data_IF_463496571880
#
_entry.id   IF_463496571880
#
_cell.length_a   1.000
_cell.length_b   1.000
_cell.length_c   1.000
_cell.angle_alpha   90.00
_cell.angle_beta   90.00
_cell.angle_gamma   90.00
#
_symmetry.space_group_name_H-M   'P 1'
#
loop_
_entity.id
_entity.type
_entity.pdbx_description
1 polymer ?
#
# COMPACT_ATOMS: atom_id res chain seq x y z
N UNK A 1 -17.92 35.09 5.71
CA UNK A 1 -16.27 35.09 5.70
C UNK A 1 -15.57 35.18 4.64
N UNK A 2 -15.22 36.20 4.31
CA UNK A 2 -14.33 35.99 3.36
C UNK A 2 -12.43 35.12 3.12
N UNK A 3 -13.21 34.12 3.09
CA UNK A 3 -12.16 32.91 2.74
C UNK A 3 -10.95 33.40 2.10
N UNK A 4 -9.63 33.03 2.72
CA UNK A 4 -8.64 33.79 2.31
C UNK A 4 -7.84 33.67 1.20
N UNK A 5 -8.08 33.87 0.31
CA UNK A 5 -8.00 33.52 -1.19
C UNK A 5 -6.34 33.43 -1.84
N UNK A 6 -5.51 33.89 -0.91
CA UNK A 6 -3.96 33.43 -1.05
C UNK A 6 -3.65 31.85 -0.40
N UNK A 7 -4.28 30.87 -0.33
CA UNK A 7 -3.62 29.72 0.05
C UNK A 7 -2.37 29.68 -0.76
N UNK A 8 -0.43 30.12 -0.61
CA UNK A 8 0.04 29.85 -1.41
C UNK A 8 0.50 28.43 -1.48
N UNK A 9 -0.07 27.58 -0.86
CA UNK A 9 0.11 26.16 -0.90
C UNK A 9 -0.88 25.61 -2.20
N UNK A 10 -2.12 26.00 -2.50
CA UNK A 10 -3.16 25.31 -3.23
C UNK A 10 -2.27 25.24 -4.75
N UNK A 11 -2.94 24.14 -5.71
CA UNK A 11 -1.95 24.04 -6.55
C UNK A 11 -2.70 24.77 -7.68
N UNK A 12 -2.16 25.36 -8.26
CA UNK A 12 -2.76 26.34 -9.38
C UNK A 12 -3.05 26.22 -10.82
N UNK A 13 -2.22 24.92 -11.44
CA UNK A 13 -2.43 24.07 -12.83
C UNK A 13 -2.98 23.08 -12.40
N UNK A 14 -2.63 22.08 -13.33
CA UNK A 14 -3.26 21.11 -13.14
C UNK A 14 -2.13 20.26 -13.18
N UNK A 15 -0.92 20.45 -13.98
CA UNK A 15 0.54 19.70 -13.71
C UNK A 15 0.59 19.85 -12.42
N UNK A 16 0.71 21.15 -11.45
CA UNK A 16 1.35 21.07 -10.24
C UNK A 16 0.14 20.42 -9.24
N UNK A 17 -0.93 20.41 -9.71
CA UNK A 17 -1.86 19.42 -9.04
C UNK A 17 -1.58 17.76 -8.96
N UNK A 18 -1.20 17.48 -9.88
CA UNK A 18 -1.09 15.81 -10.32
C UNK A 18 0.19 15.99 -10.05
N UNK A 19 1.47 16.91 -9.90
CA UNK A 19 2.83 16.61 -9.25
C UNK A 19 2.63 16.46 -7.51
N UNK A 20 2.05 17.34 -7.26
CA UNK A 20 1.76 17.50 -5.76
C UNK A 20 0.88 16.03 -5.47
N UNK A 21 0.12 15.40 -5.77
CA UNK A 21 -0.94 14.40 -5.60
C UNK A 21 0.40 13.35 -5.90
N UNK A 22 0.96 12.90 -6.89
CA UNK A 22 2.42 12.03 -6.61
C UNK A 22 2.86 11.99 -6.19
N UNK A 23 3.71 13.11 -5.20
CA UNK A 23 4.85 13.37 -4.15
C UNK A 23 3.81 12.81 -2.78
N UNK A 24 2.31 13.68 -2.64
CA UNK A 24 1.84 12.75 -1.53
C UNK A 24 1.49 11.61 -1.82
N UNK A 25 1.44 10.93 -2.45
CA UNK A 25 1.05 9.59 -2.95
C UNK A 25 2.44 8.48 -2.57
N UNK A 26 3.37 8.74 -2.97
CA UNK A 26 4.94 8.21 -2.67
C UNK A 26 4.66 8.70 -0.94
N UNK A 27 4.72 10.03 -0.50
CA UNK A 27 5.13 10.11 1.10
C UNK A 27 4.33 9.31 1.64
N UNK A 28 2.70 9.02 1.24
CA UNK A 28 1.54 8.05 2.18
C UNK A 28 2.43 6.62 2.22
N UNK A 29 2.79 6.11 0.79
CA UNK A 29 3.53 4.55 0.68
C UNK A 29 4.47 4.59 0.85
N UNK A 30 5.19 5.67 1.47
CA UNK A 30 6.43 5.37 2.47
C UNK A 30 5.86 5.30 4.17
N UNK A 31 5.03 6.16 4.27
CA UNK A 31 4.44 6.25 6.23
C UNK A 31 3.53 5.12 6.11
N UNK A 32 2.81 4.68 5.34
CA UNK A 32 1.89 3.29 5.45
C UNK A 32 3.00 2.35 5.41
N UNK A 33 4.11 1.93 5.18
CA UNK A 33 5.25 0.92 5.28
C UNK A 33 5.61 1.05 6.69
N UNK A 34 5.87 2.15 7.38
CA UNK A 34 5.91 2.38 8.75
C UNK A 34 5.08 2.26 9.56
N UNK A 35 3.55 3.00 9.06
CA UNK A 35 2.55 2.64 10.30
C UNK A 35 2.27 0.96 10.28
N UNK A 36 2.39 0.32 8.90
CA UNK A 36 2.11 -1.06 9.07
C UNK A 36 3.45 -2.07 9.44
N UNK A 37 4.20 -2.08 9.59
CA UNK A 37 5.55 -2.45 10.31
C UNK A 37 5.15 -2.17 11.77
N UNK A 38 4.85 -1.29 12.54
CA UNK A 38 4.77 -0.29 13.57
C UNK A 38 3.46 -1.31 14.69
N UNK A 39 2.48 -1.44 13.38
CA UNK A 39 1.38 -2.12 13.69
C UNK A 39 1.48 -3.68 14.43
N UNK A 40 2.40 -4.14 12.90
CA UNK A 40 2.41 -5.35 13.30
C UNK A 40 3.56 -5.93 14.43
N UNK A 41 4.39 -4.87 14.47
CA UNK A 41 5.52 -4.82 15.84
C UNK A 41 4.77 -5.25 17.18
N UNK A 42 3.62 -3.87 17.54
CA UNK A 42 3.08 -4.08 18.47
C UNK A 42 2.68 -5.28 18.96
N UNK A 43 1.59 -5.57 18.02
CA UNK A 43 1.10 -6.88 18.24
C UNK A 43 1.77 -7.99 18.51
N UNK A 44 2.45 -8.33 17.55
CA UNK A 44 4.02 -9.05 18.21
C UNK A 44 4.25 -9.10 19.25
N UNK A 45 4.53 -7.80 19.94
CA UNK A 45 5.22 -7.68 21.20
C UNK A 45 4.28 -7.81 22.21
N UNK A 46 3.23 -7.47 22.30
CA UNK A 46 1.88 -7.78 23.43
C UNK A 46 0.84 -8.78 23.01
N UNK A 47 0.87 -9.45 21.68
CA UNK A 47 0.56 -10.90 21.47
C UNK A 47 1.12 -11.48 21.92
N UNK A 48 0.71 -13.17 22.61
CA UNK A 48 1.58 -14.17 22.42
C UNK A 48 1.30 -15.10 21.19
N UNK A 49 1.57 -14.37 19.55
CA UNK A 49 1.72 -15.18 18.23
C UNK A 49 1.66 -16.67 18.91
N UNK A 50 0.90 -17.62 18.15
CA UNK A 50 1.37 -18.83 18.07
C UNK A 50 2.41 -19.28 17.21
N UNK A 51 3.23 -20.06 17.47
CA UNK A 51 3.89 -20.92 16.61
C UNK A 51 3.61 -21.47 15.77
N UNK A 52 3.03 -21.22 14.65
CA UNK A 52 2.85 -22.58 13.36
C UNK A 52 3.66 -23.21 12.85
N UNK A 53 5.19 -23.07 12.65
CA UNK A 53 6.10 -23.75 12.12
C UNK A 53 7.40 -22.93 11.90
N UNK A 54 7.96 -23.47 11.28
CA UNK A 54 9.71 -22.94 11.28
C UNK A 54 10.16 -22.57 9.88
N UNK A 55 11.45 -22.25 9.63
CA UNK A 55 12.30 -22.62 8.12
C UNK A 55 13.21 -22.42 8.94
N UNK A 56 14.03 -23.30 8.58
CA UNK A 56 15.03 -23.90 8.61
C UNK A 56 16.15 -23.75 7.33
N UNK A 57 17.04 -23.07 7.86
CA UNK A 57 18.45 -22.46 6.62
C UNK A 57 19.22 -23.52 6.92
N UNK A 58 20.09 -24.40 6.13
CA UNK A 58 20.98 -24.86 5.75
C UNK A 58 22.13 -23.93 5.39
N UNK A 59 23.30 -23.64 5.25
CA UNK A 59 24.18 -23.24 4.80
C UNK A 59 25.37 -24.02 3.97
N UNK A 60 25.33 -23.80 2.66
CA UNK A 60 25.84 -24.73 2.26
C UNK A 60 26.97 -24.01 2.38
N UNK A 61 28.82 -25.07 1.97
CA UNK A 61 29.93 -24.57 2.47
C UNK A 61 30.42 -25.45 1.48
N UNK A 62 31.82 -24.45 1.13
CA UNK A 62 32.86 -25.12 0.16
C UNK A 62 33.65 -26.00 0.63
N UNK A 63 34.52 -26.74 0.24
CA UNK A 63 35.89 -27.58 0.39
C UNK A 63 36.54 -26.75 1.72
N UNK A 64 36.82 -25.28 1.32
CA UNK A 64 37.45 -24.23 2.33
C UNK A 64 36.20 -23.44 3.47
N UNK A 65 35.46 -24.15 3.55
CA UNK A 65 34.21 -23.47 4.59
C UNK A 65 33.62 -22.55 4.47
N UNK A 66 33.71 -21.35 3.39
CA UNK A 66 33.19 -20.55 2.82
C UNK A 66 32.00 -21.01 2.10
N UNK A 67 30.54 -19.93 2.85
CA UNK A 67 29.49 -20.33 2.98
C UNK A 67 29.48 -19.85 0.93
N UNK A 68 28.45 -20.69 -0.01
CA UNK A 68 28.71 -20.56 -1.44
C UNK A 68 26.92 -20.19 -1.53
N UNK A 69 26.09 -21.25 -0.60
CA UNK A 69 24.60 -21.38 -1.12
C UNK A 69 23.17 -21.01 0.51
N UNK A 70 22.52 -20.53 0.73
CA UNK A 70 21.97 -21.36 1.20
C UNK A 70 20.21 -21.75 1.00
N UNK A 71 19.98 -23.05 1.91
CA UNK A 71 18.61 -23.73 0.96
C UNK A 71 17.31 -23.44 2.43
N UNK A 72 16.87 -22.89 2.11
CA UNK A 72 15.66 -22.46 3.03
C UNK A 72 13.93 -23.75 3.27
N UNK A 73 14.01 -24.43 3.96
CA UNK A 73 12.66 -25.79 4.32
C UNK A 73 12.20 -25.55 5.61
N UNK A 74 10.50 -25.31 5.07
CA UNK A 74 10.05 -25.05 5.37
C UNK A 74 9.05 -26.12 6.43
N UNK A 75 8.74 -26.02 7.48
CA UNK A 75 7.70 -26.75 8.27
C UNK A 75 6.85 -26.26 9.46
N UNK A 76 5.65 -26.88 8.78
CA UNK A 76 4.19 -26.46 9.53
C UNK A 76 3.86 -27.64 10.78
N UNK A 77 3.81 -27.24 12.30
CA UNK A 77 3.15 -28.04 12.79
C UNK A 77 1.69 -28.06 12.47
N UNK A 78 1.35 -29.57 13.02
CA UNK A 78 -0.08 -30.20 12.78
C UNK A 78 -0.97 -29.23 14.21
N UNK A 79 -2.13 -29.33 14.19
CA UNK A 79 -3.14 -28.40 14.65
C UNK A 79 -2.82 -29.38 16.62
N UNK A 80 -2.57 -29.00 17.28
CA UNK A 80 -2.39 -29.61 18.56
C UNK A 80 -0.87 -29.83 19.15
N UNK A 81 0.04 -30.33 18.16
CA UNK A 81 1.19 -30.42 18.75
C UNK A 81 2.09 -29.03 19.19
N UNK A 82 2.74 -30.03 20.39
CA UNK A 82 3.60 -28.89 20.99
C UNK A 82 5.39 -28.22 19.71
N UNK A 83 5.46 -27.17 19.64
CA UNK A 83 5.91 -26.65 18.76
C UNK A 83 7.63 -26.21 19.11
N UNK A 84 8.09 -27.88 19.12
CA UNK A 84 9.64 -28.01 19.68
C UNK A 84 10.61 -27.53 18.06
N UNK A 85 11.06 -26.47 18.29
CA UNK A 85 12.17 -25.90 17.18
C UNK A 85 13.87 -26.29 17.68
N UNK A 86 13.84 -26.84 16.75
CA UNK A 86 15.76 -27.42 17.16
C UNK A 86 16.74 -26.16 17.20
N UNK A 87 17.66 -26.47 17.72
CA UNK A 87 18.50 -25.29 18.54
C UNK A 87 19.59 -25.01 17.42
N UNK A 88 19.97 -23.53 16.83
CA UNK A 88 20.39 -22.97 15.43
C UNK A 88 21.97 -23.32 16.20
N UNK A 89 22.62 -24.38 15.18
CA UNK A 89 24.31 -24.41 15.00
C UNK A 89 24.82 -23.39 14.21
N UNK A 90 25.95 -23.70 13.98
CA UNK A 90 26.95 -23.19 12.80
C UNK A 90 26.42 -23.34 12.00
N UNK A 91 25.66 -24.23 11.03
CA UNK A 91 25.18 -24.74 9.49
C UNK A 91 23.91 -24.58 9.78
N UNK A 92 23.28 -24.28 10.56
CA UNK A 92 21.45 -24.43 10.57
C UNK A 92 21.40 -23.36 11.26
N UNK A 93 19.76 -22.36 11.00
CA UNK A 93 19.56 -21.77 11.49
C UNK A 93 17.77 -21.67 11.05
N UNK A 94 17.11 -21.18 12.38
CA UNK A 94 15.60 -21.34 12.54
C UNK A 94 14.84 -20.01 12.62
N UNK A 95 13.97 -19.84 11.61
CA UNK A 95 12.75 -18.62 11.89
C UNK A 95 11.63 -19.40 12.36
N UNK A 96 11.12 -18.78 12.93
CA UNK A 96 9.64 -18.68 13.59
C UNK A 96 8.81 -18.34 13.07
N UNK A 97 7.87 -19.31 12.39
CA UNK A 97 6.56 -18.92 11.48
C UNK A 97 5.53 -18.72 12.56
N UNK A 98 4.79 -17.55 12.75
CA UNK A 98 3.81 -17.27 13.60
C UNK A 98 2.83 -17.50 13.05
N UNK A 99 1.04 -17.20 14.00
CA UNK A 99 0.13 -17.16 13.31
C UNK A 99 -0.28 -15.25 12.75
N UNK A 100 -0.86 -15.34 12.13
CA UNK A 100 -1.41 -13.98 11.76
C UNK A 100 -2.61 -13.79 12.08
N UNK A 101 -2.80 -13.29 13.06
CA UNK A 101 -3.90 -12.41 13.42
C UNK A 101 -4.77 -11.51 12.68
N UNK A 102 -6.05 -11.78 12.18
CA UNK A 102 -6.75 -10.69 10.76
C UNK A 102 -6.32 -9.06 11.47
N UNK A 103 -7.07 -9.37 13.01
CA UNK A 103 -6.76 -7.94 13.42
C UNK A 103 -5.84 -6.66 13.19
N UNK A 104 -4.66 -7.22 13.40
CA UNK A 104 -3.54 -6.28 12.48
C UNK A 104 -3.17 -5.78 10.90
N UNK A 105 -3.68 -7.03 10.65
CA UNK A 105 -3.95 -6.48 9.13
C UNK A 105 -5.13 -6.19 8.37
N UNK A 106 -5.98 -5.96 9.07
CA UNK A 106 -7.13 -4.85 9.05
C UNK A 106 -7.11 -3.54 10.02
N UNK A 107 -6.16 -3.43 11.21
CA UNK A 107 -6.22 -2.06 11.48
C UNK A 107 -5.26 -1.22 10.59
N UNK A 108 -3.90 -2.03 10.26
CA UNK A 108 -3.18 -1.76 9.52
C UNK A 108 -4.05 -1.16 8.25
N UNK A 109 -4.71 -1.62 7.41
CA UNK A 109 -4.97 -1.44 6.39
C UNK A 109 -5.99 -0.19 6.20
N UNK A 110 -6.97 -0.18 7.44
CA UNK A 110 -7.91 1.06 7.79
C UNK A 110 -6.85 2.40 8.10
N UNK A 111 -5.69 2.39 8.80
CA UNK A 111 -4.94 3.19 8.97
C UNK A 111 -4.45 3.76 7.97
N UNK A 112 -3.12 2.84 7.21
CA UNK A 112 -2.79 3.05 5.57
C UNK A 112 -3.68 3.74 5.03
N UNK A 113 -4.54 3.41 4.55
CA UNK A 113 -6.22 3.91 3.50
C UNK A 113 -6.28 5.48 3.89
N UNK A 114 -6.58 5.58 5.46
CA UNK A 114 -6.88 6.79 5.98
C UNK A 114 -5.93 7.90 5.97
N UNK A 115 -4.61 7.84 5.97
CA UNK A 115 -3.20 8.02 5.49
C UNK A 115 -3.03 8.92 4.58
N UNK A 116 -3.53 7.55 2.99
CA UNK A 116 -3.49 7.71 1.90
C UNK A 116 -4.34 8.46 1.53
N UNK A 117 -5.78 8.47 1.65
CA UNK A 117 -6.93 9.08 1.42
C UNK A 117 -6.58 10.71 1.59
N UNK A 118 -6.24 11.06 3.07
CA UNK A 118 -6.42 12.43 3.23
C UNK A 118 -5.48 13.25 2.77
N UNK A 119 -4.11 12.46 2.24
CA UNK A 119 -2.93 13.34 2.01
C UNK A 119 -3.22 13.52 0.47
N UNK A 120 -4.02 12.69 -0.01
CA UNK A 120 -4.57 12.77 -2.04
C UNK A 120 -5.89 13.77 -1.51
N UNK A 121 -6.72 13.28 -0.79
CA UNK A 121 -7.74 14.73 -0.45
C UNK A 121 -7.32 15.65 -0.78
N UNK A 122 -6.59 16.17 0.44
CA UNK A 122 -6.34 17.73 0.44
C UNK A 122 -5.95 18.36 -0.65
N UNK A 123 -5.11 17.50 -1.70
CA UNK A 123 -4.57 18.67 -2.56
C UNK A 123 -5.57 18.24 -3.68
N UNK A 124 -6.32 17.33 -3.82
CA UNK A 124 -7.49 17.36 -4.82
C UNK A 124 -8.60 17.91 -4.72
N UNK A 125 -9.07 18.44 -3.38
CA UNK A 125 -10.28 19.28 -2.80
C UNK A 125 -9.58 20.55 -3.35
N UNK A 126 -8.34 20.78 -2.83
CA UNK A 126 -7.62 22.56 -3.08
C UNK A 126 -7.90 22.69 -4.55
N UNK A 127 -7.08 21.89 -5.43
CA UNK A 127 -7.17 22.27 -6.66
C UNK A 127 -8.94 22.25 -7.07
N UNK A 128 -9.87 21.64 -6.62
CA UNK A 128 -11.40 21.73 -7.34
C UNK A 128 -11.72 22.79 -6.51
N UNK A 129 -11.74 23.34 -5.55
CA UNK A 129 -12.03 24.78 -5.25
C UNK A 129 -11.22 25.72 -5.92
N UNK A 130 -10.18 26.30 -6.37
CA UNK A 130 -9.35 26.74 -7.14
C UNK A 130 -10.25 26.76 -8.16
N UNK A 131 -10.29 25.91 -8.81
CA UNK A 131 -11.17 25.90 -10.31
C UNK A 131 -12.33 26.23 -9.94
N UNK A 132 -13.02 26.30 -9.22
CA UNK A 132 -14.53 26.98 -8.85
C UNK A 132 -14.38 28.08 -9.28
N UNK A 133 -13.57 28.76 -8.44
CA UNK A 133 -13.06 30.27 -8.50
C UNK A 133 -12.63 30.79 -9.87
N UNK A 134 -11.87 30.01 -10.49
CA UNK A 134 -11.56 30.34 -11.96
C UNK A 134 -13.20 30.65 -12.81
N UNK A 135 -14.01 29.27 -12.43
CA UNK A 135 -15.21 29.63 -13.62
C UNK A 135 -15.67 30.34 -13.22
N UNK A 136 -15.99 30.74 -11.54
CA UNK A 136 -16.96 31.85 -11.54
C UNK A 136 -16.55 33.02 -12.11
N UNK A 137 -15.19 33.50 -12.16
CA UNK A 137 -14.31 35.00 -12.43
C UNK A 137 -14.56 34.38 -14.32
N UNK A 138 -14.94 33.33 -14.79
CA UNK A 138 -15.06 33.35 -16.32
C UNK A 138 -13.32 33.43 -16.83
N UNK A 139 -12.43 32.77 -16.22
CA UNK A 139 -11.23 32.60 -16.62
C UNK A 139 -11.21 31.09 -17.03
N UNK A 140 -12.20 30.07 -16.26
CA UNK A 140 -12.35 28.63 -17.44
C UNK A 140 -13.29 28.20 -17.55
N UNK A 141 -13.62 27.37 -18.33
CA UNK A 141 -14.51 26.14 -17.95
C UNK A 141 -14.65 24.98 -17.28
N UNK A 142 -16.07 24.83 -16.57
CA UNK A 142 -16.15 23.39 -15.81
C UNK A 142 -15.75 21.96 -16.39
N UNK A 143 -14.62 21.79 -16.16
CA UNK A 143 -14.70 20.03 -16.84
C UNK A 143 -15.02 19.13 -15.37
N UNK A 144 -16.29 18.55 -15.63
CA UNK A 144 -16.77 16.88 -14.46
C UNK A 144 -15.48 16.28 -14.87
N UNK A 145 -14.75 16.14 -15.34
CA UNK A 145 -14.40 14.53 -15.61
C UNK A 145 -12.39 15.00 -15.07
N UNK A 146 -12.42 16.31 -14.86
CA UNK A 146 -10.81 16.66 -14.40
C UNK A 146 -10.29 16.36 -13.15
N UNK A 147 -11.14 16.07 -12.22
CA UNK A 147 -10.85 15.31 -11.12
C UNK A 147 -10.05 13.83 -11.83
N UNK A 148 -11.06 12.96 -12.51
CA UNK A 148 -10.78 11.87 -12.90
C UNK A 148 -9.31 11.85 -13.79
N UNK A 149 -9.47 12.85 -14.36
CA UNK A 149 -8.11 12.71 -15.18
C UNK A 149 -6.58 13.09 -13.92
N UNK A 150 -7.03 13.99 -13.29
CA UNK A 150 -6.05 13.94 -11.95
C UNK A 150 -5.43 12.98 -11.52
N UNK A 151 -6.58 12.23 -11.24
CA UNK A 151 -6.27 10.39 -10.53
C UNK A 151 -5.64 9.93 -12.21
N UNK A 152 -5.84 9.63 -12.95
CA UNK A 152 -5.45 8.90 -13.90
C UNK A 152 -3.98 9.33 -13.96
N UNK A 153 -3.46 10.79 -14.09
CA UNK A 153 -2.19 11.20 -13.96
C UNK A 153 -1.37 11.07 -13.06
N UNK A 154 -1.72 11.13 -11.87
CA UNK A 154 -1.28 10.78 -10.91
C UNK A 154 -0.55 9.43 -10.39
N UNK A 155 -1.67 8.22 -10.97
CA UNK A 155 -1.58 7.22 -10.93
C UNK A 155 -0.33 6.20 -11.80
N UNK A 156 -0.13 6.88 -12.72
CA UNK A 156 1.27 6.74 -13.66
C UNK A 156 2.12 5.58 -13.06
N UNK A 157 2.84 5.93 -12.28
CA UNK A 157 3.76 4.90 -11.78
C UNK A 157 3.25 3.50 -11.38
N UNK A 158 1.79 3.47 -10.68
CA UNK A 158 1.37 2.42 -10.16
C UNK A 158 0.75 1.40 -11.68
N UNK A 159 0.59 2.25 -12.52
CA UNK A 159 -0.06 1.68 -13.74
C UNK A 159 1.56 0.93 -14.49
N UNK A 160 2.33 1.60 -14.48
CA UNK A 160 3.56 1.34 -15.06
C UNK A 160 4.11 -0.05 -14.09
N UNK A 161 3.97 -0.08 -12.65
CA UNK A 161 4.47 -0.86 -12.26
C UNK A 161 3.69 -2.46 -12.30
N UNK A 162 2.31 -1.74 -12.47
CA UNK A 162 1.03 -3.38 -12.78
C UNK A 162 1.33 -3.88 -14.17
N UNK A 163 1.55 -2.83 -15.01
CA UNK A 163 2.08 -3.57 -16.45
C UNK A 163 3.18 -4.45 -16.12
N UNK A 164 4.33 -4.01 -15.40
CA UNK A 164 5.07 -4.54 -15.26
C UNK A 164 5.10 -5.99 -14.48
N UNK A 165 4.26 -6.25 -13.63
CA UNK A 165 3.56 -7.65 -12.74
C UNK A 165 2.90 -8.46 -14.18
N UNK A 166 2.20 -7.85 -14.86
CA UNK A 166 1.40 -8.30 -16.20
C UNK A 166 2.28 -8.94 -17.20
N UNK A 167 3.35 -8.59 -17.11
CA UNK A 167 4.60 -9.25 -18.24
C UNK A 167 5.22 -9.70 -17.53
N UNK A 168 5.27 -9.95 -16.12
CA UNK A 168 5.94 -11.16 -15.51
C UNK A 168 5.31 -12.22 -15.25
N UNK A 169 3.63 -11.97 -15.12
CA UNK A 169 2.72 -12.92 -15.37
C UNK A 169 2.95 -13.86 -16.69
N UNK A 170 3.23 -13.11 -17.74
CA UNK A 170 3.26 -13.65 -18.85
C UNK A 170 4.75 -14.54 -19.36
N UNK A 171 5.35 -14.60 -18.49
CA UNK A 171 6.44 -15.57 -18.56
C UNK A 171 7.67 -14.92 -18.47
N UNK A 172 8.36 -13.70 -18.48
CA UNK A 172 8.56 -13.20 -18.72
C UNK A 172 9.70 -13.07 -17.39
N UNK A 173 10.54 -13.55 -16.72
CA UNK A 173 11.83 -13.39 -15.89
C UNK A 173 11.44 -12.43 -14.85
N UNK A 174 10.74 -11.38 -14.24
CA UNK A 174 11.35 -9.76 -13.56
C UNK A 174 10.95 -10.25 -11.91
N UNK A 175 12.05 -10.44 -11.71
CA UNK A 175 12.21 -10.75 -10.12
C UNK A 175 11.55 -9.53 -9.35
N UNK A 176 11.79 -8.41 -9.62
CA UNK A 176 11.69 -7.37 -8.73
C UNK A 176 10.44 -6.93 -9.38
N UNK A 177 9.62 -7.09 -10.25
CA UNK A 177 8.14 -6.73 -10.18
C UNK A 177 7.37 -6.38 -9.19
N UNK A 178 7.16 -7.51 -8.27
CA UNK A 178 6.47 -7.61 -7.04
C UNK A 178 6.99 -6.75 -6.53
N UNK A 179 7.99 -6.46 -5.50
CA UNK A 179 8.69 -5.71 -4.92
C UNK A 179 8.45 -4.44 -4.58
N UNK A 180 8.88 -3.77 -6.31
CA UNK A 180 8.57 -2.53 -6.95
C UNK A 180 6.92 -1.93 -6.73
N UNK A 181 6.10 -3.16 -7.25
CA UNK A 181 4.55 -3.00 -6.95
C UNK A 181 4.47 -2.44 -5.40
N UNK A 182 4.79 -3.62 -4.81
CA UNK A 182 4.18 -3.68 -3.71
C UNK A 182 5.08 -2.28 -2.86
N UNK A 183 5.96 -1.89 -3.16
CA UNK A 183 6.75 -0.74 -2.73
C UNK A 183 6.02 0.64 -2.94
N UNK A 184 5.29 0.79 -4.10
CA UNK A 184 4.59 2.07 -5.02
C UNK A 184 3.57 1.74 -4.49
N UNK A 185 2.43 0.88 -3.90
CA UNK A 185 1.05 0.87 -3.40
C UNK A 185 1.10 0.05 -1.90
N UNK A 186 2.00 0.20 -1.03
CA UNK A 186 2.55 0.09 -0.07
C UNK A 186 1.18 0.51 1.10
N UNK A 187 0.20 1.41 0.95
CA UNK A 187 -0.51 1.51 1.47
C UNK A 187 -2.18 0.36 1.64
N UNK A 188 -2.03 -0.24 0.66
CA UNK A 188 -2.75 -1.32 0.01
C UNK A 188 -2.02 -2.92 0.72
N UNK A 189 -1.28 -2.83 1.16
CA UNK A 189 -0.09 -4.38 1.82
C UNK A 189 -0.65 -5.34 2.17
N UNK A 190 -1.45 -4.56 3.34
CA UNK A 190 -2.30 -5.57 4.09
C UNK A 190 -3.77 -6.28 3.36
N UNK A 191 -4.34 -5.87 2.28
CA UNK A 191 -5.24 -6.16 1.63
C UNK A 191 -4.38 -7.37 0.69
N UNK A 192 -3.69 -6.73 0.05
CA UNK A 192 -2.62 -7.83 -1.08
C UNK A 192 -2.30 -9.11 -0.01
N UNK A 193 -1.67 -8.71 0.70
CA UNK A 193 -1.23 -10.35 1.71
C UNK A 193 -2.65 -11.17 2.15
N UNK A 194 -4.03 -10.66 2.46
CA UNK A 194 -5.31 -11.11 2.24
C UNK A 194 -5.50 -11.83 0.91
N UNK A 195 -5.00 -11.47 0.04
CA UNK A 195 -5.57 -12.28 -1.36
C UNK A 195 -4.66 -12.71 -1.79
N UNK A 196 -2.96 -12.43 -1.52
CA UNK A 196 -1.79 -13.01 -2.28
C UNK A 196 -1.35 -13.83 -1.30
N UNK A 197 -2.11 -14.86 -0.77
CA UNK A 197 -1.56 -15.67 0.01
C UNK A 197 -0.73 -17.06 -0.40
N UNK A 198 0.71 -17.25 -0.20
CA UNK A 198 1.11 -18.55 -0.73
C UNK A 198 0.66 -19.58 -0.43
N UNK A 199 0.87 -20.98 -1.14
CA UNK A 199 0.34 -22.30 -0.85
C UNK A 199 0.21 -22.73 0.74
N UNK A 200 1.45 -21.58 1.19
CA UNK A 200 1.79 -22.29 2.69
C UNK A 200 0.98 -21.25 3.89
N UNK A 201 -0.49 -20.81 3.57
CA UNK A 201 -0.94 -19.67 4.50
C UNK A 201 0.42 -18.62 5.33
N UNK A 202 1.49 -18.11 4.73
CA UNK A 202 2.31 -17.40 5.10
C UNK A 202 1.84 -16.33 4.89
N UNK A 203 1.13 -15.06 6.13
CA UNK A 203 0.65 -13.47 5.59
C UNK A 203 2.24 -13.28 6.25
N UNK A 204 2.33 -11.85 5.14
CA UNK A 204 3.18 -10.56 5.75
C UNK A 204 3.70 -10.32 4.93
N UNK A 205 4.92 -9.05 5.01
CA UNK A 205 5.54 -8.07 3.99
C UNK A 205 6.48 -9.39 3.14
N UNK A 206 6.85 -10.28 3.60
CA UNK A 206 7.22 -11.17 2.45
C UNK A 206 6.56 -12.09 1.56
N UNK A 207 5.05 -12.03 1.56
CA UNK A 207 4.20 -13.06 1.19
C UNK A 207 4.30 -11.98 -0.42
N UNK A 208 3.95 -10.65 -0.37
CA UNK A 208 4.13 -9.52 -1.57
C UNK A 208 5.52 -9.55 -2.46
N UNK A 209 6.45 -9.34 -1.42
CA UNK A 209 7.87 -9.23 -1.77
C UNK A 209 8.77 -10.26 -2.05
N UNK A 210 8.49 -11.36 -1.55
CA UNK A 210 9.07 -12.78 -1.52
C UNK A 210 8.48 -14.07 -3.28
N UNK A 211 6.81 -13.77 -3.34
CA UNK A 211 7.06 -14.32 -4.48
C UNK A 211 7.23 -14.24 -5.98
N UNK A 212 7.15 -14.68 -6.33
CA UNK A 212 7.43 -15.02 -7.90
C UNK A 212 5.73 -15.07 -8.38
N UNK A 213 5.80 -13.51 -9.58
CA UNK A 213 4.87 -13.20 -10.28
C UNK A 213 4.10 -14.28 -10.63
N UNK A 214 5.10 -15.06 -11.43
CA UNK A 214 3.91 -16.55 -11.97
C UNK A 214 2.59 -17.13 -11.36
N UNK A 215 3.07 -17.45 -9.78
CA UNK A 215 2.67 -18.01 -8.60
C UNK A 215 0.81 -16.99 -8.10
N UNK A 216 1.13 -15.97 -8.76
CA UNK A 216 -0.24 -15.39 -8.38
C UNK A 216 -1.42 -15.60 -9.26
N UNK A 217 -2.33 -15.58 -9.08
CA UNK A 217 -3.95 -15.97 -8.98
C UNK A 217 -4.38 -14.59 -9.94
N UNK A 218 -4.84 -15.01 -11.13
CA UNK A 218 -5.91 -13.92 -11.66
C UNK A 218 -6.39 -13.47 -10.79
N UNK A 219 -7.07 -14.11 -10.16
CA UNK A 219 -8.33 -13.53 -8.92
C UNK A 219 -6.77 -12.30 -7.83
N UNK A 220 -6.18 -12.85 -7.44
CA UNK A 220 -4.84 -11.62 -6.98
C UNK A 220 -4.29 -10.38 -7.51
N UNK A 221 -3.99 -11.07 -9.02
CA UNK A 221 -3.51 -9.81 -10.26
C UNK A 221 -4.59 -8.79 -10.16
N UNK A 222 -6.28 -9.43 -10.38
CA UNK A 222 -7.02 -8.36 -10.24
C UNK A 222 -7.33 -7.15 -9.38
N UNK A 223 -7.20 -7.88 -7.93
CA UNK A 223 -7.28 -7.24 -6.34
C UNK A 223 -5.93 -6.09 -6.95
N UNK A 224 -4.78 -6.43 -7.55
CA UNK A 224 -3.73 -5.36 -7.62
C UNK A 224 -3.89 -4.26 -8.03
N UNK A 225 -5.47 -4.19 -9.00
CA UNK A 225 -6.08 -2.65 -9.89
C UNK A 225 -6.07 -2.02 -8.70
N UNK A 226 -7.00 -2.56 -7.48
CA UNK A 226 -7.41 -1.42 -6.65
C UNK A 226 -6.97 -0.69 -6.59
N UNK A 227 -6.19 -0.08 -5.76
CA UNK A 227 -4.95 0.63 -5.32
C UNK A 227 -5.03 2.35 -6.93
N UNK A 228 -5.28 1.68 -7.95
CA UNK A 228 -5.24 2.78 -9.14
C UNK A 228 -6.64 3.17 -9.44
N UNK A 229 -7.79 2.45 -9.16
CA UNK A 229 -9.13 2.33 -9.47
C UNK A 229 -9.65 3.55 -8.07
N UNK A 230 -9.01 3.37 -7.00
CA UNK A 230 -9.20 3.84 -5.64
C UNK A 230 -8.73 5.19 -5.62
N UNK A 231 -7.11 5.32 -6.41
CA UNK A 231 -6.93 6.66 -6.53
C UNK A 231 -7.80 7.61 -7.55
N UNK A 232 -7.98 6.75 -8.57
CA UNK A 232 -9.14 7.90 -9.51
C UNK A 232 -10.19 7.85 -8.76
N UNK A 233 -10.90 7.57 -7.62
CA UNK A 233 -11.94 7.56 -7.09
C UNK A 233 -11.80 8.59 -6.19
N UNK A 234 -10.43 8.67 -4.98
CA UNK A 234 -10.26 9.83 -4.23
C UNK A 234 -10.16 10.95 -5.11
N UNK A 235 -9.17 11.04 -6.11
CA UNK A 235 -9.19 12.50 -7.01
C UNK A 235 -10.47 12.82 -7.07
N UNK A 236 -11.19 12.12 -7.89
CA UNK A 236 -12.37 12.73 -8.53
C UNK A 236 -13.53 13.14 -7.60
N UNK A 237 -13.89 12.35 -6.85
CA UNK A 237 -14.95 13.01 -5.01
C UNK A 237 -14.31 13.97 -4.40
N UNK A 238 -12.53 14.16 -4.39
CA UNK A 238 -12.14 15.12 -3.47
C UNK A 238 -12.40 16.66 -4.42
N UNK A 239 -12.42 16.32 -5.81
CA UNK A 239 -12.13 17.36 -6.31
C UNK A 239 -13.98 18.19 -7.12
N UNK A 240 -14.47 16.87 -6.79
CA UNK A 240 -15.96 17.74 -7.14
C UNK A 240 -16.65 18.31 -5.72
N UNK A 241 -16.21 17.72 -4.25
CA UNK A 241 -16.19 18.51 -3.29
C UNK A 241 -15.87 19.54 -3.04
N UNK A 242 -14.33 20.39 -3.37
CA UNK A 242 -13.41 21.07 -3.72
C UNK A 242 -14.52 22.27 -4.75
N UNK A 243 -15.05 21.47 -5.99
CA UNK A 243 -15.77 22.86 -6.73
C UNK A 243 -17.15 23.15 -6.40
N UNK A 244 -17.55 22.23 -5.47
CA UNK A 244 -19.01 22.32 -5.21
C UNK A 244 -18.68 23.60 -3.92
N UNK A 245 -17.85 23.49 -3.10
CA UNK A 245 -16.98 24.22 -2.14
C UNK A 245 -17.71 23.35 -0.78
N UNK A 246 -17.68 22.33 -0.47
CA UNK A 246 -17.89 21.35 0.57
C UNK A 246 -16.75 21.05 1.30
N UNK A 247 -17.01 21.86 2.30
CA UNK A 247 -15.29 21.07 3.07
C UNK A 247 -15.83 20.09 4.30
N UNK A 248 -15.44 19.15 4.49
CA UNK A 248 -15.79 17.90 5.38
C UNK A 248 -15.10 18.22 6.51
N UNK A 249 -14.25 18.96 6.54
CA UNK A 249 -13.51 19.79 7.85
C UNK A 249 -14.06 20.61 8.53
N UNK A 250 -15.50 21.62 7.59
CA UNK A 250 -15.92 22.30 8.29
C UNK A 250 -17.29 21.86 8.57
N UNK A 251 -17.84 21.01 7.97
CA UNK A 251 -19.08 20.09 8.83
C UNK A 251 -19.06 19.53 9.95
N UNK A 252 -17.72 19.00 10.19
CA UNK A 252 -16.85 18.53 11.38
C UNK A 252 -17.12 18.89 12.32
N UNK A 253 -16.27 19.89 12.44
CA UNK A 253 -16.12 20.83 13.60
C UNK A 253 -17.43 22.03 13.83
N UNK A 254 -17.91 22.38 12.84
CA UNK A 254 -19.23 23.49 13.19
C UNK A 254 -20.55 22.70 13.09
N UNK A 255 -20.48 21.15 13.01
CA UNK A 255 -21.74 21.14 13.28
C UNK A 255 -22.56 20.81 14.99
N UNK A 256 -21.17 21.22 15.86
CA UNK A 256 -21.56 21.18 17.33
C UNK A 256 -21.95 22.78 17.81
N UNK A 257 -22.06 23.46 17.17
CA UNK A 257 -22.53 25.31 17.54
C UNK A 257 -23.63 25.49 16.97
N UNK A 258 -25.10 24.58 16.77
CA UNK A 258 -26.14 24.65 16.71
C UNK A 258 -27.36 24.06 17.07
#
# INVERSE_FOLDING_TARGET
>A
MSRNYNDPQAPKTFDDAAKKIAINAFMACVLSLVIYMSVLFVFRSIGNPKIIGYTEFEIVVDDEGNAIDEVGTTYYFEDGEEAVIPESDDTHYYNKIYTNDAFPEILSQILTVLVFTLMIYTVAWGFGDHRRNEVAFGRATRNKLEGAKLGVYSSVVSVLAYILMLIAKLGVSIRFAMPIFGLVNSCFLPLFNAFVSNEHGTYGLTAVIGNAPDDLSWVGLSVMLLPILYKILVCFVAYELGYRGISIKEKIIYKNNK
#
